data_IF_633300784650
#
_entry.id   IF_633300784650
#
_cell.length_a   1.000
_cell.length_b   1.000
_cell.length_c   1.000
_cell.angle_alpha   90.00
_cell.angle_beta   90.00
_cell.angle_gamma   90.00
#
_symmetry.space_group_name_H-M   'P 1'
#
loop_
_entity.id
_entity.type
_entity.pdbx_description
1 polymer ?
#
# COMPACT_ATOMS: atom_id res chain seq x y z
N UNK A 1 -8.21 2.02 18.02
CA UNK A 1 -8.45 3.08 17.93
C UNK A 1 -8.05 3.14 16.44
N UNK A 2 -8.62 4.09 15.88
CA UNK A 2 -8.24 4.90 14.81
C UNK A 2 -7.53 5.97 14.77
N UNK A 3 -6.13 6.09 14.72
CA UNK A 3 -5.44 7.50 14.90
C UNK A 3 -5.89 8.10 14.21
N UNK A 4 -6.17 9.94 14.49
CA UNK A 4 -6.07 10.96 13.50
C UNK A 4 -5.15 11.52 14.16
N UNK A 5 -4.84 12.68 13.57
CA UNK A 5 -4.10 13.83 13.14
C UNK A 5 -3.98 15.34 12.90
N UNK A 6 -3.80 15.99 14.07
CA UNK A 6 -3.25 17.25 13.75
C UNK A 6 -3.47 18.23 12.67
N UNK A 7 -2.73 17.76 12.07
CA UNK A 7 -2.71 18.21 10.93
C UNK A 7 -3.61 17.51 9.80
N UNK A 8 -4.65 18.27 8.91
CA UNK A 8 -5.47 17.90 8.36
C UNK A 8 -5.17 17.87 6.63
N UNK A 9 -5.34 16.62 6.12
CA UNK A 9 -5.10 16.60 4.52
C UNK A 9 -6.31 16.89 3.84
N UNK A 10 -5.91 16.97 2.66
CA UNK A 10 -7.01 17.12 1.41
C UNK A 10 -8.31 16.35 1.68
N UNK A 11 -8.24 15.36 2.04
CA UNK A 11 -9.47 14.22 2.36
C UNK A 11 -9.04 13.76 3.60
N UNK A 12 -10.47 14.43 4.30
CA UNK A 12 -10.68 13.68 5.74
C UNK A 12 -10.91 12.46 6.21
N UNK A 13 -9.82 11.89 6.00
CA UNK A 13 -9.84 10.78 6.60
C UNK A 13 -8.76 10.69 7.83
N UNK A 14 -9.15 9.83 8.72
CA UNK A 14 -8.30 9.67 10.65
C UNK A 14 -6.40 8.94 9.80
N UNK A 15 -6.62 8.25 9.43
CA UNK A 15 -5.15 8.02 8.91
C UNK A 15 -4.50 8.91 8.00
N UNK A 16 -5.18 9.23 6.91
CA UNK A 16 -4.07 10.14 6.11
C UNK A 16 -4.38 11.85 6.56
N UNK A 17 -4.88 12.16 8.29
CA UNK A 17 -4.19 13.16 8.41
C UNK A 17 -3.20 12.83 9.58
N UNK A 18 -3.61 11.51 9.91
CA UNK A 18 -2.24 10.94 11.24
C UNK A 18 -0.77 11.24 10.29
N UNK A 19 -0.90 10.50 9.39
CA UNK A 19 0.13 10.25 8.22
C UNK A 19 0.73 11.82 7.71
N UNK A 20 -0.10 12.85 7.60
CA UNK A 20 0.12 13.64 6.87
C UNK A 20 0.49 14.77 8.43
N UNK A 21 -0.01 14.40 9.65
CA UNK A 21 0.73 15.04 10.82
C UNK A 21 2.34 14.18 11.08
N UNK A 22 2.36 13.23 10.71
CA UNK A 22 3.93 12.64 10.85
C UNK A 22 4.64 13.21 10.11
N UNK A 23 4.45 12.96 8.48
CA UNK A 23 5.72 13.70 7.53
C UNK A 23 5.66 15.13 7.93
N UNK A 24 4.80 15.75 8.35
CA UNK A 24 4.86 17.67 8.80
C UNK A 24 5.65 17.51 10.13
N UNK A 25 5.74 16.27 11.22
CA UNK A 25 7.12 16.88 12.07
C UNK A 25 8.23 16.10 11.64
N UNK A 26 8.35 14.98 10.53
CA UNK A 26 9.55 14.75 10.19
C UNK A 26 9.87 15.89 9.25
N UNK A 27 9.48 16.82 8.60
CA UNK A 27 9.96 17.90 7.77
C UNK A 27 10.58 18.74 8.84
N UNK A 28 9.79 19.03 9.81
CA UNK A 28 9.60 20.12 10.53
C UNK A 28 11.21 19.97 11.30
N UNK A 29 11.17 18.52 12.01
CA UNK A 29 12.46 18.58 12.79
C UNK A 29 13.42 18.01 11.68
N UNK A 30 13.65 17.49 10.70
CA UNK A 30 14.72 17.68 9.65
C UNK A 30 15.44 19.09 9.31
N UNK A 31 14.99 19.57 8.92
CA UNK A 31 14.99 21.20 9.01
C UNK A 31 15.55 21.85 9.87
N UNK A 32 15.24 21.73 11.37
CA UNK A 32 15.58 22.45 12.73
C UNK A 32 17.17 21.47 12.92
N UNK A 33 17.15 19.81 12.87
CA UNK A 33 18.28 19.52 12.82
C UNK A 33 19.30 20.13 11.78
N UNK A 34 19.18 20.27 10.74
CA UNK A 34 19.80 20.98 9.53
C UNK A 34 20.09 22.34 9.68
N UNK A 35 19.80 23.11 10.11
CA UNK A 35 19.66 24.36 10.84
C UNK A 35 20.91 24.57 11.76
N UNK A 36 21.00 23.53 12.60
CA UNK A 36 22.08 23.21 14.34
C UNK A 36 23.08 22.32 13.60
N UNK A 37 23.30 22.02 12.41
CA UNK A 37 24.53 21.78 11.56
C UNK A 37 24.54 20.18 11.44
N UNK A 38 23.56 19.49 12.16
CA UNK A 38 23.36 17.96 11.50
C UNK A 38 23.11 17.74 10.40
N UNK A 39 23.56 16.75 9.98
CA UNK A 39 23.80 16.24 8.41
C UNK A 39 22.68 14.95 8.34
N UNK A 40 22.33 14.42 7.37
CA UNK A 40 21.18 13.49 6.93
C UNK A 40 20.56 13.40 7.99
N UNK A 41 19.90 14.17 8.13
CA UNK A 41 18.65 14.59 9.35
C UNK A 41 16.69 14.04 8.81
N UNK A 42 17.17 13.79 7.17
CA UNK A 42 15.68 13.65 6.97
C UNK A 42 15.74 12.02 6.99
N UNK A 43 14.10 11.47 6.24
CA UNK A 43 14.32 10.03 6.27
C UNK A 43 15.11 9.65 5.10
N UNK A 44 15.69 8.53 4.79
CA UNK A 44 16.13 7.66 3.24
C UNK A 44 14.83 7.16 2.76
N UNK A 45 13.26 7.46 3.43
CA UNK A 45 12.20 6.73 2.10
C UNK A 45 11.16 6.83 3.72
N UNK A 46 10.32 5.66 2.90
CA UNK A 46 8.82 5.64 3.66
C UNK A 46 8.54 4.34 2.82
N UNK A 47 8.10 3.35 3.92
CA UNK A 47 7.48 1.99 3.99
C UNK A 47 6.23 1.91 4.23
N UNK A 48 5.20 1.57 3.03
CA UNK A 48 3.88 1.64 3.17
C UNK A 48 2.98 0.34 2.76
N UNK A 49 2.09 0.03 3.39
CA UNK A 49 1.02 -0.72 3.02
C UNK A 49 0.13 -0.53 2.06
N UNK A 50 0.01 -1.61 0.43
CA UNK A 50 -0.64 -0.91 0.15
C UNK A 50 -1.60 -1.98 -0.30
N UNK A 51 -2.73 -2.33 0.22
CA UNK A 51 -4.07 -3.58 0.09
C UNK A 51 -4.51 -3.53 -1.33
N UNK A 52 -4.87 -4.57 -2.23
CA UNK A 52 -6.24 -4.62 -2.83
C UNK A 52 -7.10 -4.33 -2.27
N UNK A 53 -8.57 -4.46 -3.67
CA UNK A 53 -9.84 -4.45 -2.90
C UNK A 53 -10.59 -5.18 -4.40
N UNK A 54 -10.14 -6.16 -4.66
CA UNK A 54 -10.86 -6.47 -5.79
C UNK A 54 -12.32 -6.53 -6.13
N UNK A 55 -13.07 -6.95 -4.88
CA UNK A 55 -14.15 -6.93 -4.89
C UNK A 55 -15.14 -5.71 -4.70
N UNK A 56 -14.59 -4.49 -4.77
CA UNK A 56 -15.14 -3.18 -4.03
C UNK A 56 -16.07 -3.04 -4.76
N UNK A 57 -17.24 -2.61 -4.40
CA UNK A 57 -18.18 -2.27 -4.99
C UNK A 57 -17.99 -0.84 -6.12
N UNK A 58 -16.84 -0.12 -5.62
CA UNK A 58 -16.80 0.85 -6.27
C UNK A 58 -15.88 0.50 -7.71
N UNK A 59 -15.43 -0.91 -8.02
CA UNK A 59 -15.47 -0.89 -9.12
C UNK A 59 -16.27 -1.18 -10.39
N UNK A 60 -17.94 -1.08 -10.08
CA UNK A 60 -18.57 -1.25 -10.74
C UNK A 60 -18.60 -1.42 -12.37
N UNK A 61 -18.59 -3.22 -11.61
CA UNK A 61 -18.71 -4.28 -12.80
C UNK A 61 -17.64 -4.37 -13.84
N UNK A 62 -16.46 -3.69 -13.10
CA UNK A 62 -14.61 -3.86 -13.72
C UNK A 62 -14.38 -5.33 -13.40
N UNK A 63 -13.26 -5.91 -14.20
CA UNK A 63 -12.78 -6.94 -13.47
C UNK A 63 -12.33 -6.79 -12.38
N UNK A 64 -12.24 -8.06 -11.75
CA UNK A 64 -11.33 -7.77 -10.15
C UNK A 64 -9.62 -7.63 -10.46
N UNK A 65 -9.22 -8.37 -11.45
CA UNK A 65 -7.99 -8.04 -11.57
C UNK A 65 -7.50 -6.48 -12.60
N UNK A 66 -8.40 -5.74 -12.66
CA UNK A 66 -8.05 -4.58 -13.28
C UNK A 66 -7.85 -3.41 -11.73
N UNK A 67 -8.79 -3.78 -11.03
CA UNK A 67 -8.35 -2.82 -9.43
C UNK A 67 -7.26 -2.17 -9.35
N UNK A 68 -6.09 -2.31 -9.17
CA UNK A 68 -4.71 -1.76 -9.76
C UNK A 68 -4.80 -0.48 -10.23
N UNK A 69 -5.35 -0.53 -11.47
CA UNK A 69 -5.64 0.72 -12.46
C UNK A 69 -6.95 1.46 -12.41
N UNK A 70 -7.55 0.73 -11.23
CA UNK A 70 -8.78 1.75 -10.72
C UNK A 70 -8.95 2.88 -9.91
N UNK A 71 -9.25 3.90 -9.50
CA UNK A 71 -9.23 4.64 -8.70
C UNK A 71 -10.74 4.25 -7.77
N UNK A 72 -10.61 4.15 -6.30
CA UNK A 72 -11.87 3.33 -5.56
C UNK A 72 -11.93 4.34 -4.59
N UNK A 73 -12.79 5.81 -5.08
CA UNK A 73 -12.70 6.98 -3.75
C UNK A 73 -14.21 5.91 -3.02
N UNK A 74 -14.01 5.85 -1.86
CA UNK A 74 -14.59 5.34 -1.33
C UNK A 74 -15.57 6.02 -0.39
N UNK A 75 -16.87 6.49 0.00
CA UNK A 75 -17.71 7.71 0.14
C UNK A 75 -17.52 7.72 1.61
N UNK A 76 -17.85 6.45 2.12
CA UNK A 76 -17.68 6.21 3.76
C UNK A 76 -16.08 6.71 4.35
N UNK A 77 -15.27 6.99 3.44
CA UNK A 77 -13.84 7.28 3.77
C UNK A 77 -13.81 8.82 3.32
N UNK A 78 -14.64 9.84 3.52
CA UNK A 78 -15.15 10.75 2.72
C UNK A 78 -14.21 10.90 1.17
N UNK A 79 -13.82 9.80 0.12
CA UNK A 79 -13.49 10.17 -0.83
C UNK A 79 -12.23 9.48 -1.03
N UNK A 80 -11.42 9.35 0.34
CA UNK A 80 -10.08 8.49 0.21
C UNK A 80 -10.06 7.21 -0.81
N UNK A 81 -8.68 6.87 -1.17
CA UNK A 81 -8.81 5.84 -1.98
C UNK A 81 -8.75 4.42 -1.32
N UNK A 82 -9.55 3.93 -1.50
CA UNK A 82 -9.48 2.27 -1.04
C UNK A 82 -9.03 1.60 -1.96
N UNK A 83 -8.05 0.54 -1.68
CA UNK A 83 -7.19 -0.50 -2.31
C UNK A 83 -6.28 0.26 -2.80
N UNK A 84 -5.48 -0.65 -3.66
CA UNK A 84 -4.10 -0.81 -3.94
C UNK A 84 -3.70 0.80 -4.38
N UNK A 85 -4.48 0.99 -4.98
CA UNK A 85 -4.17 2.75 -4.89
C UNK A 85 -3.91 4.01 -3.90
N UNK A 86 -4.54 3.69 -3.06
CA UNK A 86 -3.74 4.17 -1.80
C UNK A 86 -2.24 4.67 -1.48
N UNK A 87 -1.73 3.66 -2.20
CA UNK A 87 -0.20 4.45 -2.29
C UNK A 87 -0.03 6.15 -2.84
N UNK A 88 -1.18 6.49 -3.72
CA UNK A 88 -1.11 7.32 -4.40
C UNK A 88 -1.28 8.65 -3.13
N UNK A 89 -2.16 8.39 -2.43
CA UNK A 89 -2.60 9.41 -1.21
C UNK A 89 -1.19 9.58 -0.32
N UNK A 90 -0.47 8.18 -0.05
CA UNK A 90 0.69 8.53 0.73
C UNK A 90 2.11 8.67 -0.17
N UNK A 91 1.89 9.00 -1.18
CA UNK A 91 2.73 9.84 -2.16
C UNK A 91 2.88 11.16 -2.21
N UNK A 92 1.32 11.95 -2.15
CA UNK A 92 0.69 12.87 -2.35
C UNK A 92 1.43 13.91 -0.70
N UNK A 93 1.03 13.16 0.24
CA UNK A 93 1.33 13.62 1.35
C UNK A 93 3.00 13.17 1.61
N UNK A 94 3.85 12.39 1.33
CA UNK A 94 5.07 12.52 1.28
C UNK A 94 5.61 13.72 0.59
N UNK A 95 5.29 13.89 -0.99
CA UNK A 95 5.96 14.87 -1.75
C UNK A 95 5.03 16.40 -1.14
N UNK A 96 4.43 16.94 -0.27
CA UNK A 96 3.94 17.78 0.30
C UNK A 96 5.13 18.76 0.67
N UNK A 97 5.75 18.07 1.80
CA UNK A 97 7.07 18.57 2.53
C UNK A 97 8.18 18.60 2.06
N UNK A 98 9.20 19.91 1.70
CA UNK A 98 10.51 19.31 1.64
C UNK A 98 11.47 18.83 1.56
N UNK A 99 11.56 18.74 2.80
CA UNK A 99 12.47 17.19 3.25
C UNK A 99 12.20 15.86 3.03
N UNK A 100 11.07 15.85 2.44
CA UNK A 100 10.70 14.33 2.10
C UNK A 100 10.22 14.36 0.91
N UNK A 101 10.00 15.29 0.23
CA UNK A 101 9.68 15.29 -1.56
C UNK A 101 10.79 14.37 -2.14
N UNK A 102 10.08 13.63 -3.32
CA UNK A 102 10.80 13.08 -3.76
C UNK A 102 11.64 11.85 -3.06
N UNK A 103 11.39 11.54 -2.43
CA UNK A 103 11.97 10.23 -1.45
C UNK A 103 11.46 8.65 -2.38
N UNK A 104 12.12 8.17 -1.75
CA UNK A 104 11.38 6.09 -2.16
C UNK A 104 10.33 5.97 -1.40
N UNK A 105 9.39 5.49 -2.09
CA UNK A 105 8.59 5.01 -1.62
C UNK A 105 8.92 3.31 -1.59
N UNK A 106 8.48 2.09 -0.16
CA UNK A 106 8.50 0.97 -0.40
C UNK A 106 7.23 0.16 -0.26
N UNK A 107 6.47 -0.50 -1.14
CA UNK A 107 5.39 -0.71 -0.98
C UNK A 107 5.85 -1.91 -0.01
N UNK A 108 5.66 -2.44 1.46
CA UNK A 108 6.77 -3.44 2.12
C UNK A 108 5.63 -4.61 2.47
N UNK A 109 4.39 -4.16 2.34
CA UNK A 109 3.44 -5.02 2.30
C UNK A 109 2.09 -5.03 1.16
N UNK A 110 2.15 -6.05 0.34
CA UNK A 110 0.70 -5.84 -0.75
C UNK A 110 -0.29 -7.24 -0.63
N UNK A 111 -1.56 -7.22 -0.30
CA UNK A 111 -2.15 -8.52 -0.67
C UNK A 111 -3.56 -8.06 -1.24
N UNK A 112 -4.20 -8.66 -1.62
CA UNK A 112 -6.03 -8.52 -2.00
C UNK A 112 -6.95 -8.59 -0.10
N UNK A 113 -5.97 -8.94 0.88
CA UNK A 113 -7.21 -8.90 2.35
C UNK A 113 -7.36 -8.17 2.60
N UNK A 114 -8.96 -7.72 3.07
CA UNK A 114 -9.42 -6.68 3.47
C UNK A 114 -10.68 -6.95 4.50
N UNK A 115 -10.48 -6.97 5.74
CA UNK A 115 -11.39 -7.63 6.89
C UNK A 115 -12.53 -7.34 7.02
N UNK A 116 -13.15 -5.93 6.03
CA UNK A 116 -14.95 -5.48 6.13
C UNK A 116 -15.09 -6.18 4.97
N UNK A 117 -14.54 -7.15 3.99
CA UNK A 117 -15.06 -8.00 2.83
C UNK A 117 -15.84 -9.55 3.82
N UNK A 118 -14.88 -9.93 4.61
CA UNK A 118 -14.92 -11.64 5.28
C UNK A 118 -14.34 -12.22 4.38
N UNK A 119 -13.96 -12.05 3.40
CA UNK A 119 -13.23 -12.62 2.37
C UNK A 119 -12.28 -13.54 2.37
N UNK A 120 -11.70 -14.40 3.21
CA UNK A 120 -10.15 -14.65 3.10
C UNK A 120 -9.61 -14.73 2.49
N UNK A 121 -7.95 -14.38 2.22
CA UNK A 121 -7.22 -14.74 1.19
C UNK A 121 -7.04 -15.48 -0.13
N UNK A 122 -7.28 -16.54 0.89
CA UNK A 122 -7.44 -17.95 -0.12
C UNK A 122 -8.41 -18.26 -1.31
N UNK A 123 -9.29 -17.20 -1.25
CA UNK A 123 -10.23 -16.71 -1.86
C UNK A 123 -10.25 -15.50 -2.83
N UNK A 124 -9.44 -14.38 -2.47
CA UNK A 124 -9.73 -13.12 -2.50
C UNK A 124 -8.51 -12.68 -3.80
N UNK A 125 -7.60 -13.55 -4.39
CA UNK A 125 -7.12 -13.16 -5.00
C UNK A 125 -7.18 -13.43 -6.84
N UNK A 126 -7.94 -12.89 -7.84
CA UNK A 126 -8.18 -12.93 -9.05
C UNK A 126 -6.73 -12.48 -9.84
N UNK A 127 -6.20 -13.90 -10.78
CA UNK A 127 -5.74 -13.83 -11.70
C UNK A 127 -5.17 -12.59 -12.28
N UNK A 128 -3.68 -12.32 -12.52
CA UNK A 128 -3.75 -10.84 -13.47
C UNK A 128 -3.67 -9.39 -12.42
N UNK A 129 -4.36 -9.89 -11.02
CA UNK A 129 -4.25 -8.39 -10.39
C UNK A 129 -2.71 -8.04 -10.26
N UNK A 130 -1.66 -8.79 -10.02
CA UNK A 130 -0.61 -8.56 -9.63
C UNK A 130 0.52 -7.87 -10.53
N UNK A 131 0.26 -8.80 -11.74
CA UNK A 131 0.73 -7.90 -13.18
C UNK A 131 0.09 -6.90 -13.54
N UNK A 132 -0.95 -6.21 -13.11
CA UNK A 132 -1.38 -5.04 -13.30
C UNK A 132 -0.88 -3.99 -12.04
N UNK A 133 -1.10 -4.90 -10.72
CA UNK A 133 -0.12 -4.15 -9.94
C UNK A 133 1.46 -3.78 -9.89
N UNK A 134 2.04 -4.62 -10.54
CA UNK A 134 3.30 -4.48 -11.16
C UNK A 134 3.35 -3.26 -12.00
N UNK A 135 2.51 -3.41 -12.86
CA UNK A 135 2.49 -2.52 -14.45
C UNK A 135 2.44 -1.02 -13.80
N UNK A 136 1.40 -0.96 -12.79
CA UNK A 136 0.87 0.67 -12.28
C UNK A 136 2.22 0.79 -11.23
N UNK A 137 3.06 -0.20 -10.52
CA UNK A 137 3.83 0.51 -9.86
C UNK A 137 5.35 0.75 -10.65
N UNK A 138 5.75 0.07 -11.79
CA UNK A 138 6.63 0.24 -12.34
C UNK A 138 6.08 1.58 -13.19
N UNK A 139 5.48 2.18 -13.44
CA UNK A 139 5.14 3.58 -14.33
C UNK A 139 4.94 4.79 -13.18
N UNK A 140 5.66 4.16 -11.86
CA UNK A 140 5.77 5.41 -10.54
C UNK A 140 7.13 5.18 -10.29
N UNK A 141 7.98 6.33 -10.83
CA UNK A 141 9.06 6.12 -10.62
C UNK A 141 9.87 6.10 -8.81
N UNK A 142 8.82 6.85 -8.02
CA UNK A 142 9.34 7.17 -6.92
C UNK A 142 9.18 5.87 -6.10
N UNK A 143 8.19 4.73 -6.48
CA UNK A 143 8.28 3.30 -5.81
C UNK A 143 9.05 2.41 -6.43
N UNK A 144 10.05 2.59 -5.32
CA UNK A 144 11.43 1.43 -5.49
C UNK A 144 10.99 0.03 -5.04
N UNK A 145 9.67 -0.07 -4.23
CA UNK A 145 9.64 -2.07 -4.47
C UNK A 145 8.24 -2.32 -3.95
N UNK A 146 7.98 -3.32 -4.79
CA UNK A 146 6.29 -3.83 -4.43
C UNK A 146 6.52 -5.40 -3.29
N UNK A 147 6.42 -5.50 -2.15
CA UNK A 147 6.32 -7.08 -1.78
C UNK A 147 5.31 -7.27 -1.66
N UNK A 148 5.03 -8.97 -1.45
CA UNK A 148 3.95 -9.72 -1.08
C UNK A 148 4.18 -9.40 0.39
N UNK A 149 3.22 -9.75 0.89
CA UNK A 149 2.62 -9.89 2.67
C UNK A 149 3.54 -10.30 3.21
N UNK A 150 3.22 -12.24 2.26
CA UNK A 150 3.47 -13.36 3.37
C UNK A 150 3.78 -14.38 2.22
N UNK A 151 5.38 -14.76 2.10
CA UNK A 151 5.85 -16.04 1.49
C UNK A 151 5.78 -17.09 2.28
N UNK A 152 6.48 -17.31 2.85
CA UNK A 152 6.20 -18.86 4.05
C UNK A 152 5.17 -18.71 5.38
N UNK A 153 4.87 -19.21 5.72
CA UNK A 153 4.16 -19.13 7.07
C UNK A 153 5.13 -20.08 7.81
N UNK A 154 5.02 -19.68 8.75
CA UNK A 154 6.32 -20.72 10.06
C UNK A 154 5.99 -20.29 11.38
N UNK A 155 4.51 -20.40 11.53
CA UNK A 155 3.66 -19.85 13.26
C UNK A 155 3.06 -21.32 13.46
N UNK A 156 3.34 -22.10 14.36
CA UNK A 156 2.79 -23.37 15.19
C UNK A 156 1.66 -23.46 14.76
N UNK A 157 0.94 -22.41 14.83
CA UNK A 157 -0.92 -22.56 14.92
C UNK A 157 -0.81 -22.42 13.26
N UNK A 158 -0.19 -22.45 12.12
CA UNK A 158 -0.68 -21.95 10.86
C UNK A 158 -1.77 -20.94 10.53
N UNK A 159 -1.83 -20.49 11.55
CA UNK A 159 -2.73 -18.94 11.10
C UNK A 159 -2.55 -17.78 9.79
N UNK A 160 -1.39 -18.02 9.14
CA UNK A 160 -0.94 -17.43 8.17
C UNK A 160 -0.95 -18.02 6.91
N UNK A 161 -1.48 -19.46 7.14
CA UNK A 161 -1.39 -20.56 5.80
C UNK A 161 -2.26 -19.72 4.68
N UNK A 162 -3.12 -19.30 5.01
CA UNK A 162 -3.83 -18.71 3.92
C UNK A 162 -3.74 -17.89 3.08
N UNK A 163 -2.31 -16.89 3.85
CA UNK A 163 -1.56 -16.09 2.69
C UNK A 163 -0.52 -16.33 2.46
N UNK A 164 0.02 -17.41 2.60
CA UNK A 164 1.28 -17.89 2.28
C UNK A 164 1.20 -18.51 0.61
N UNK A 165 2.10 -17.61 0.08
CA UNK A 165 2.89 -18.01 -1.25
C UNK A 165 3.28 -19.47 -1.53
N UNK A 166 4.20 -19.68 -0.42
CA UNK A 166 4.73 -21.36 -0.18
C UNK A 166 3.53 -22.48 -0.05
N UNK A 167 2.42 -22.16 0.85
CA UNK A 167 1.46 -23.31 0.88
C UNK A 167 0.89 -23.06 -0.88
N UNK A 168 0.44 -22.10 -1.15
CA UNK A 168 -0.42 -21.47 -2.38
C UNK A 168 -1.88 -22.36 -1.73
N UNK A 169 -2.53 -21.62 -1.48
CA UNK A 169 -4.10 -22.49 -0.54
C UNK A 169 -4.85 -21.51 -1.72
N UNK A 170 -5.87 -22.07 -2.47
CA UNK A 170 -6.76 -21.46 -2.95
C UNK A 170 -6.17 -20.83 -3.96
N UNK A 171 -7.03 -19.45 -4.41
CA UNK A 171 -6.44 -18.45 -5.20
C UNK A 171 -5.10 -17.63 -5.03
N UNK A 172 -4.41 -17.99 -3.82
CA UNK A 172 -2.77 -18.01 -3.44
C UNK A 172 -2.05 -18.62 -4.54
N UNK A 173 -2.63 -19.93 -4.96
CA UNK A 173 -1.84 -20.68 -5.98
C UNK A 173 -1.37 -19.56 -7.52
N UNK A 174 -2.65 -19.03 -7.73
CA UNK A 174 -2.20 -18.01 -8.91
C UNK A 174 -1.32 -16.78 -8.80
N UNK A 175 -1.74 -16.68 -7.47
CA UNK A 175 -0.61 -15.33 -7.01
C UNK A 175 0.93 -16.10 -7.54
N UNK A 176 1.24 -17.12 -6.59
CA UNK A 176 2.09 -18.24 -7.02
C UNK A 176 2.93 -18.24 -7.91
N UNK A 177 2.15 -18.27 -9.01
CA UNK A 177 2.22 -19.00 -10.38
C UNK A 177 2.91 -17.21 -11.18
N UNK A 178 1.60 -16.00 -11.00
CA UNK A 178 1.99 -14.65 -11.24
C UNK A 178 3.36 -14.46 -10.74
N UNK A 179 3.42 -14.25 -9.36
CA UNK A 179 4.59 -13.68 -8.99
C UNK A 179 5.88 -14.45 -9.62
N UNK A 180 6.08 -15.53 -9.66
CA UNK A 180 7.10 -16.55 -10.50
C UNK A 180 7.27 -15.87 -11.92
N UNK A 181 6.08 -15.76 -13.00
CA UNK A 181 5.88 -15.26 -14.23
C UNK A 181 6.65 -14.01 -14.38
N UNK A 182 6.95 -13.12 -13.09
CA UNK A 182 6.89 -11.46 -13.25
C UNK A 182 8.39 -11.47 -12.92
N UNK A 183 8.83 -12.48 -11.68
CA UNK A 183 10.63 -12.26 -11.24
C UNK A 183 11.48 -12.48 -12.39
N UNK A 184 11.07 -13.31 -13.97
CA UNK A 184 11.52 -13.57 -14.94
C UNK A 184 11.89 -12.96 -16.06
N UNK A 185 11.01 -11.47 -15.58
CA UNK A 185 11.03 -10.50 -16.97
C UNK A 185 11.87 -9.59 -17.10
#
# INVERSE_FOLDING_TARGET
>A
MQQDGANKYAVDAPWLNYMNTLVARLDESARKKAKAGFALTAPDGFAVNAPGRPNAPELQGRAPADEPRVDLPRAAWNGAQAGFRVYRDWLAIINAYPTTRGLPLFINATNTFTPDEGIVPAQNYPRGWLTSAYEVINAEPQVQALAWFLDEDNSADGRWDAYSLTKGIGRVYDATKEFDELLVR
#
